data_IF_224729040907
#
_entry.id   IF_224729040907
#
_cell.length_a   1.000
_cell.length_b   1.000
_cell.length_c   1.000
_cell.angle_alpha   90.00
_cell.angle_beta   90.00
_cell.angle_gamma   90.00
#
_symmetry.space_group_name_H-M   'P 1'
#
loop_
_entity.id
_entity.type
_entity.pdbx_description
1 polymer ?
#
# COMPACT_ATOMS: atom_id res chain seq x y z
N UNK A 1 9.98 -4.68 -23.82
CA UNK A 1 9.40 -3.62 -22.36
C UNK A 1 8.14 -2.83 -22.72
N UNK A 2 8.77 -1.72 -23.27
CA UNK A 2 8.00 -0.81 -23.35
C UNK A 2 6.76 -0.59 -24.54
N UNK A 3 7.48 -1.18 -24.98
CA UNK A 3 5.97 -1.37 -26.17
C UNK A 3 4.84 -2.39 -25.78
N UNK A 4 4.94 -3.53 -24.63
CA UNK A 4 4.35 -4.55 -24.14
C UNK A 4 3.55 -3.44 -22.88
N UNK A 5 4.22 -2.49 -22.13
CA UNK A 5 3.56 -1.85 -21.51
C UNK A 5 2.13 -0.76 -22.03
N UNK A 6 2.63 -0.42 -23.16
CA UNK A 6 2.03 0.76 -23.96
C UNK A 6 1.28 -0.24 -24.63
N UNK A 7 0.87 -1.72 -25.62
CA UNK A 7 -0.03 -2.48 -25.62
C UNK A 7 -1.37 -2.91 -24.59
N UNK A 8 -0.57 -2.64 -22.89
CA UNK A 8 -1.42 -3.19 -21.85
C UNK A 8 -2.41 -1.96 -21.38
N UNK A 9 -1.82 -0.59 -22.08
CA UNK A 9 -3.37 -0.14 -21.59
C UNK A 9 -4.28 0.47 -22.42
N UNK A 10 -4.49 -0.78 -23.23
CA UNK A 10 -5.71 -0.58 -24.22
C UNK A 10 -6.64 -2.04 -24.06
N UNK A 11 -6.09 -2.80 -23.38
CA UNK A 11 -6.82 -4.25 -23.37
C UNK A 11 -7.52 -3.59 -22.23
N UNK A 12 -8.85 -4.33 -21.99
CA UNK A 12 -9.84 -4.02 -20.76
C UNK A 12 -9.16 -4.75 -19.47
N UNK A 13 -9.70 -4.12 -18.48
CA UNK A 13 -9.68 -4.69 -17.26
C UNK A 13 -9.66 -5.73 -16.90
N UNK A 14 -9.18 -6.71 -16.15
CA UNK A 14 -9.83 -7.66 -15.43
C UNK A 14 -10.85 -7.86 -14.90
N UNK A 15 -10.64 -6.46 -13.96
CA UNK A 15 -11.71 -6.28 -12.98
C UNK A 15 -12.56 -4.89 -13.08
N UNK A 16 -13.69 -4.72 -13.56
CA UNK A 16 -14.36 -3.25 -13.16
C UNK A 16 -15.40 -3.23 -12.30
N UNK A 17 -15.56 -2.01 -11.99
CA UNK A 17 -15.98 -1.80 -10.43
C UNK A 17 -16.94 -0.52 -10.72
N UNK A 18 -18.61 -0.10 -10.95
CA UNK A 18 -18.78 1.24 -10.83
C UNK A 18 -19.99 1.15 -9.50
N UNK A 19 -19.83 2.39 -9.07
CA UNK A 19 -20.86 3.03 -8.36
C UNK A 19 -21.17 1.85 -6.43
N UNK A 20 -20.16 1.02 -6.84
CA UNK A 20 -20.25 0.12 -6.05
C UNK A 20 -21.16 0.36 -4.70
N UNK A 21 -21.78 -0.08 -3.45
CA UNK A 21 -22.56 0.41 -2.34
C UNK A 21 -23.22 -1.56 -2.11
N UNK A 22 -22.60 -1.54 -0.69
CA UNK A 22 -23.63 -2.84 0.44
C UNK A 22 -23.83 -2.01 1.72
N UNK A 23 -25.12 -1.92 1.40
CA UNK A 23 -26.01 -1.16 2.90
C UNK A 23 -26.77 -2.47 3.42
N UNK A 24 -26.24 -2.59 4.69
CA UNK A 24 -27.48 -3.99 5.78
C UNK A 24 -28.23 -2.86 6.62
N UNK A 25 -29.43 -3.29 6.09
CA UNK A 25 -30.38 -2.68 7.00
C UNK A 25 -31.71 -3.10 6.45
N UNK A 26 -32.80 -1.86 7.33
CA UNK A 26 -34.34 -2.68 6.83
C UNK A 26 -34.67 -1.61 5.74
N UNK A 27 -34.01 -0.29 5.44
CA UNK A 27 -34.41 0.44 4.14
C UNK A 27 -33.16 0.96 3.58
N UNK A 28 -32.98 0.07 2.93
CA UNK A 28 -31.34 0.30 1.41
C UNK A 28 -32.25 1.52 0.56
N UNK A 29 -33.22 1.66 0.22
CA UNK A 29 -33.42 2.50 -0.46
C UNK A 29 -33.15 4.12 0.12
N UNK A 30 -33.88 4.77 1.22
CA UNK A 30 -33.41 5.57 2.22
C UNK A 30 -32.15 6.10 2.12
N UNK A 31 -31.04 5.00 2.50
CA UNK A 31 -30.14 4.85 2.74
C UNK A 31 -29.02 5.17 2.14
N UNK A 32 -29.46 4.89 0.80
CA UNK A 32 -28.98 4.98 -0.32
C UNK A 32 -28.54 6.49 -1.06
N UNK A 33 -30.20 7.11 -0.96
CA UNK A 33 -29.98 8.46 -1.29
C UNK A 33 -29.69 9.59 -0.38
N UNK A 34 -29.96 8.90 0.68
CA UNK A 34 -28.75 10.19 2.15
C UNK A 34 -27.55 9.95 1.38
N UNK A 35 -27.15 8.85 1.11
CA UNK A 35 -25.77 8.40 0.92
C UNK A 35 -24.96 8.98 -0.11
N UNK A 36 -25.72 9.46 -1.21
CA UNK A 36 -26.19 9.91 -2.60
C UNK A 36 -26.21 11.38 -2.59
N UNK A 37 -26.52 12.24 -1.74
CA UNK A 37 -27.05 13.51 -1.03
C UNK A 37 -25.97 13.82 -0.16
N UNK A 38 -24.85 13.15 -0.26
CA UNK A 38 -23.63 13.46 0.84
C UNK A 38 -23.53 12.94 1.90
N UNK A 39 -24.06 12.23 2.54
CA UNK A 39 -24.50 11.95 3.69
C UNK A 39 -23.54 11.11 4.36
N UNK A 40 -22.80 10.85 5.78
CA UNK A 40 -22.16 10.70 6.09
C UNK A 40 -22.55 8.52 6.79
N UNK A 41 -21.76 7.88 6.87
CA UNK A 41 -22.14 7.01 6.91
C UNK A 41 -22.49 6.72 8.36
N UNK A 42 -22.34 7.77 10.12
CA UNK A 42 -23.05 8.30 11.23
C UNK A 42 -24.17 8.37 11.02
N UNK A 43 -24.60 9.29 9.81
CA UNK A 43 -25.60 10.25 9.43
C UNK A 43 -26.90 8.79 9.02
N UNK A 44 -26.25 7.91 8.74
CA UNK A 44 -27.48 6.50 8.10
C UNK A 44 -27.32 5.51 9.16
N UNK A 45 -26.60 5.81 10.44
CA UNK A 45 -26.12 4.14 11.01
C UNK A 45 -27.30 3.73 11.82
N UNK A 46 -28.25 4.64 12.22
CA UNK A 46 -30.17 4.59 12.39
C UNK A 46 -30.87 4.23 11.40
N UNK A 47 -29.99 3.59 10.62
CA UNK A 47 -31.09 2.71 9.47
C UNK A 47 -30.47 1.66 9.25
N UNK A 48 -29.16 1.33 9.81
CA UNK A 48 -28.39 0.13 9.20
C UNK A 48 -26.81 0.25 8.68
N UNK A 49 -26.30 -0.32 8.52
CA UNK A 49 -24.80 -0.36 8.61
C UNK A 49 -24.49 -0.07 6.72
N UNK A 50 -23.67 1.20 6.57
CA UNK A 50 -23.08 1.20 5.00
C UNK A 50 -21.91 0.64 5.06
N UNK A 51 -21.66 -0.45 4.50
CA UNK A 51 -20.37 -1.28 4.18
C UNK A 51 -19.23 -1.01 3.31
N UNK A 52 -20.00 -0.71 2.19
CA UNK A 52 -19.00 0.01 0.96
C UNK A 52 -19.93 0.85 0.76
N UNK A 53 -19.54 2.23 0.34
CA UNK A 53 -20.34 2.97 -0.31
C UNK A 53 -19.20 3.55 -1.56
N UNK A 54 -20.38 3.62 -2.72
CA UNK A 54 -19.98 4.32 -3.75
C UNK A 54 -18.27 3.70 -4.31
N UNK A 55 -18.14 2.56 -3.94
CA UNK A 55 -16.33 2.40 -4.84
C UNK A 55 -16.82 2.08 -6.31
N UNK A 56 -15.36 2.67 -6.78
CA UNK A 56 -15.51 2.94 -8.18
C UNK A 56 -13.81 2.69 -8.68
N UNK A 57 -13.17 1.53 -9.28
CA UNK A 57 -12.16 1.19 -9.95
C UNK A 57 -11.81 0.27 -10.70
N UNK A 58 -10.71 0.39 -11.47
CA UNK A 58 -10.79 -0.76 -12.37
C UNK A 58 -8.97 -1.38 -11.66
N UNK A 59 -9.38 -2.64 -12.09
CA UNK A 59 -7.61 -3.60 -12.00
C UNK A 59 -7.38 -4.40 -13.16
N UNK A 60 -6.38 -3.74 -13.23
CA UNK A 60 -5.45 -4.13 -14.76
C UNK A 60 -5.20 -5.58 -15.08
N UNK A 61 -4.95 -6.36 -16.08
CA UNK A 61 -4.16 -7.47 -16.23
C UNK A 61 -2.82 -7.31 -15.70
N UNK A 62 -2.70 -8.25 -14.94
CA UNK A 62 -1.14 -8.79 -14.50
C UNK A 62 -0.70 -7.34 -13.65
N UNK A 63 -1.42 -6.87 -12.93
CA UNK A 63 -1.16 -6.13 -11.67
C UNK A 63 -1.98 -6.84 -10.56
N UNK A 64 -0.71 -6.16 -9.58
CA UNK A 64 -1.19 -6.62 -7.74
C UNK A 64 -2.21 -5.17 -7.24
N UNK A 65 -3.55 -5.25 -7.09
CA UNK A 65 -4.15 -4.62 -6.56
C UNK A 65 -3.95 -4.52 -5.43
N UNK A 66 -3.78 -3.85 -4.45
CA UNK A 66 -4.08 -3.65 -3.08
C UNK A 66 -5.38 -2.99 -2.46
N UNK A 67 -5.82 -3.58 -1.65
CA UNK A 67 -7.16 -2.82 -0.77
C UNK A 67 -6.67 -2.66 0.65
N UNK A 68 -6.38 -1.32 1.07
CA UNK A 68 -5.95 -1.63 2.25
C UNK A 68 -6.81 -0.56 3.16
N UNK A 69 -6.78 -0.42 4.61
CA UNK A 69 -7.54 0.39 5.95
C UNK A 69 -7.82 -0.60 6.64
N UNK A 70 -7.89 0.38 8.14
CA UNK A 70 -8.94 -0.63 9.08
C UNK A 70 -9.25 -1.62 9.18
N UNK A 71 -9.52 -2.13 10.11
CA UNK A 71 -10.39 -3.14 10.49
C UNK A 71 -11.87 -2.36 10.14
N UNK A 72 -12.78 -2.72 10.11
CA UNK A 72 -14.54 -1.78 10.04
C UNK A 72 -14.31 -1.27 8.52
N UNK A 73 -13.67 -1.26 7.22
CA UNK A 73 -13.23 0.06 6.88
C UNK A 73 -14.16 -0.62 5.47
N UNK A 74 -14.86 -1.69 5.51
CA UNK A 74 -15.66 -2.83 4.43
C UNK A 74 -14.38 -3.40 3.02
N UNK A 75 -13.38 -3.92 3.65
CA UNK A 75 -12.39 -4.31 2.33
C UNK A 75 -13.18 -6.01 2.57
N UNK A 76 -13.28 -6.40 3.20
CA UNK A 76 -13.85 -8.00 3.21
C UNK A 76 -15.14 -7.74 2.82
N UNK A 77 -15.84 -7.08 3.20
CA UNK A 77 -17.18 -6.91 2.26
C UNK A 77 -16.84 -6.37 0.80
N UNK A 78 -15.99 -5.43 0.05
CA UNK A 78 -15.66 -5.49 -1.18
C UNK A 78 -15.08 -6.64 -1.97
N UNK A 79 -14.41 -7.40 -1.40
CA UNK A 79 -14.05 -8.49 -1.82
C UNK A 79 -14.95 -9.69 -2.22
N UNK A 80 -15.55 -9.68 -1.32
CA UNK A 80 -16.91 -10.93 -1.16
C UNK A 80 -17.77 -10.35 -2.45
N UNK A 81 -18.23 -8.98 -2.77
CA UNK A 81 -18.90 -8.53 -3.75
C UNK A 81 -17.81 -8.36 -5.20
N UNK A 82 -16.55 -8.51 -4.87
CA UNK A 82 -16.12 -8.69 -6.13
C UNK A 82 -16.26 -10.45 -6.53
N UNK A 83 -16.36 -11.06 -6.05
CA UNK A 83 -16.65 -12.46 -5.76
C UNK A 83 -17.95 -12.76 -6.20
N UNK A 84 -18.73 -12.20 -6.29
CA UNK A 84 -20.63 -12.30 -6.05
C UNK A 84 -20.64 -13.37 -5.18
N UNK A 85 -20.08 -13.50 -4.15
CA UNK A 85 -20.53 -14.24 -2.53
C UNK A 85 -21.51 -13.29 -2.01
N UNK A 86 -21.43 -12.05 -2.40
CA UNK A 86 -22.26 -11.21 -1.53
C UNK A 86 -22.92 -10.13 -2.82
N UNK A 87 -24.49 -9.75 -2.57
CA UNK A 87 -24.98 -9.01 -3.64
C UNK A 87 -24.75 -7.33 -3.75
N UNK A 88 -24.26 -7.11 -4.06
CA UNK A 88 -24.19 -5.27 -3.52
C UNK A 88 -25.85 -4.87 -3.79
N UNK A 89 -26.25 -3.99 -2.67
CA UNK A 89 -27.33 -3.41 -2.77
C UNK A 89 -27.33 -2.18 -3.98
N UNK A 90 -26.63 -1.95 -4.88
CA UNK A 90 -26.15 -0.64 -5.77
C UNK A 90 -25.27 -0.75 -6.84
N UNK A 91 -25.09 -0.87 -7.84
CA UNK A 91 -23.53 -0.55 -8.59
C UNK A 91 -23.57 -1.85 -9.86
N UNK A 92 -22.48 -1.79 -9.83
CA UNK A 92 -21.79 -3.50 -10.51
C UNK A 92 -20.07 -3.43 -10.71
N UNK A 93 -20.24 -5.17 -10.68
CA UNK A 93 -18.95 -5.60 -10.94
C UNK A 93 -18.80 -6.28 -12.33
N UNK A 94 -17.84 -6.09 -13.03
CA UNK A 94 -17.55 -6.89 -14.21
C UNK A 94 -15.91 -7.76 -14.11
N UNK A 95 -16.35 -8.91 -14.70
CA UNK A 95 -15.05 -9.94 -14.10
C UNK A 95 -15.08 -10.21 -15.92
N UNK A 96 -13.80 -10.06 -16.23
CA UNK A 96 -13.56 -10.08 -17.84
C UNK A 96 -13.91 -9.63 -18.64
N UNK A 97 -14.62 -8.63 -18.55
CA UNK A 97 -15.66 -8.10 -19.63
C UNK A 97 -16.92 -8.58 -19.21
N UNK A 98 -17.71 -9.50 -18.44
CA UNK A 98 -18.46 -9.90 -17.83
C UNK A 98 -19.12 -9.71 -16.65
N UNK A 99 -20.56 -8.80 -16.61
CA UNK A 99 -21.02 -8.71 -15.49
C UNK A 99 -21.64 -9.76 -14.54
N UNK A 100 -21.28 -9.88 -13.56
CA UNK A 100 -21.23 -10.54 -12.62
C UNK A 100 -22.43 -10.08 -11.49
N UNK A 101 -23.04 -9.21 -11.04
CA UNK A 101 -24.69 -8.38 -10.52
C UNK A 101 -25.41 -9.07 -11.33
N UNK A 102 -26.62 -9.07 -10.76
CA UNK A 102 -27.54 -9.44 -10.89
C UNK A 102 -28.03 -10.75 -12.46
N UNK A 103 -27.01 -11.36 -12.24
CA UNK A 103 -26.84 -12.61 -13.17
C UNK A 103 -27.61 -13.78 -12.17
N UNK A 104 -27.72 -15.25 -13.46
CA UNK A 104 -28.45 -16.12 -12.50
C UNK A 104 -27.10 -16.70 -12.14
N UNK A 105 -27.82 -17.60 -10.91
CA UNK A 105 -26.68 -18.28 -9.64
C UNK A 105 -25.48 -19.39 -10.75
N UNK A 106 -26.09 -19.79 -12.09
CA UNK A 106 -25.36 -20.51 -12.66
C UNK A 106 -24.42 -19.97 -13.56
N UNK A 107 -24.40 -18.38 -14.14
CA UNK A 107 -23.61 -18.00 -14.50
C UNK A 107 -22.57 -17.29 -13.56
N UNK A 108 -23.13 -17.05 -12.78
CA UNK A 108 -22.09 -16.94 -11.38
C UNK A 108 -21.17 -17.73 -11.04
N UNK A 109 -22.00 -19.07 -11.28
CA UNK A 109 -20.84 -20.09 -11.25
C UNK A 109 -19.80 -20.32 -12.18
N UNK A 110 -20.05 -20.18 -13.10
CA UNK A 110 -19.57 -21.09 -14.19
C UNK A 110 -18.48 -19.40 -14.32
N UNK A 111 -18.39 -18.15 -14.28
CA UNK A 111 -17.80 -16.99 -14.34
C UNK A 111 -16.98 -17.20 -13.33
N UNK A 112 -16.64 -18.01 -12.04
CA UNK A 112 -16.05 -17.98 -10.84
C UNK A 112 -15.25 -19.21 -11.44
N UNK A 113 -15.76 -20.28 -12.07
CA UNK A 113 -15.26 -21.39 -11.72
C UNK A 113 -13.65 -21.02 -12.68
N UNK A 114 -13.96 -20.36 -13.78
CA UNK A 114 -13.24 -20.13 -15.21
C UNK A 114 -12.27 -19.48 -14.45
N UNK A 115 -12.81 -18.05 -13.94
CA UNK A 115 -11.87 -16.50 -14.03
C UNK A 115 -11.66 -16.05 -12.63
N UNK A 116 -12.00 -16.67 -11.36
CA UNK A 116 -11.98 -16.13 -10.43
C UNK A 116 -11.57 -17.55 -9.28
N UNK A 117 -10.15 -17.26 -8.65
CA UNK A 117 -9.79 -17.98 -7.23
C UNK A 117 -9.87 -16.80 -6.52
N UNK A 118 -10.29 -17.49 -4.81
CA UNK A 118 -10.01 -16.86 -3.65
C UNK A 118 -9.35 -17.74 -2.87
N UNK A 119 -8.55 -17.00 -1.87
CA UNK A 119 -7.65 -17.39 -0.92
C UNK A 119 -8.16 -16.30 0.11
N UNK A 120 -8.77 -17.14 1.17
CA UNK A 120 -9.17 -16.82 2.32
C UNK A 120 -8.29 -16.51 3.58
N UNK A 121 -8.53 -15.52 4.54
CA UNK A 121 -7.76 -15.65 5.88
C UNK A 121 -7.85 -16.49 6.42
N UNK A 122 -8.58 -17.65 6.76
CA UNK A 122 -8.71 -18.66 7.12
C UNK A 122 -7.94 -20.03 6.12
N UNK A 123 -7.33 -20.44 6.35
CA UNK A 123 -6.95 -21.76 5.11
C UNK A 123 -8.18 -21.69 4.77
N UNK A 124 -9.27 -22.42 5.08
CA UNK A 124 -10.54 -23.16 4.47
C UNK A 124 -10.43 -24.35 3.25
N UNK A 125 -9.38 -25.38 4.39
CA UNK A 125 -9.06 -26.76 3.36
C UNK A 125 -10.08 -27.00 4.00
N UNK A 126 -10.39 -28.41 2.81
CA UNK A 126 -11.26 -29.45 3.37
C UNK A 126 -10.69 -30.45 4.12
N UNK A 127 -10.59 -30.68 5.28
CA UNK A 127 -10.07 -31.79 6.57
C UNK A 127 -10.36 -32.74 5.71
N UNK A 128 -11.35 -33.51 5.72
CA UNK A 128 -10.98 -35.07 5.09
C UNK A 128 -10.42 -34.65 3.49
N UNK A 129 -9.70 -34.06 3.14
CA UNK A 129 -9.32 -34.09 1.78
C UNK A 129 -7.80 -34.15 2.13
N UNK A 130 -7.00 -34.86 1.32
CA UNK A 130 -5.30 -34.86 1.15
C UNK A 130 -5.16 -33.47 0.77
N UNK A 131 -3.68 -33.03 1.14
CA UNK A 131 -3.17 -32.06 0.39
C UNK A 131 -3.33 -31.86 -0.59
N UNK A 132 -3.36 -32.72 -1.76
CA UNK A 132 -3.50 -33.18 -3.02
C UNK A 132 -4.34 -32.77 -3.50
N UNK A 133 -5.49 -33.26 -2.94
CA UNK A 133 -7.40 -33.31 -3.61
C UNK A 133 -7.52 -32.11 -2.72
N UNK A 134 -7.12 -31.19 -2.01
CA UNK A 134 -7.25 -29.81 -1.98
C UNK A 134 -7.11 -28.71 -2.60
N UNK A 135 -5.50 -28.65 -3.01
CA UNK A 135 -4.82 -28.69 -4.09
C UNK A 135 -5.49 -28.58 -5.56
N UNK A 136 -5.97 -29.99 -6.18
CA UNK A 136 -6.52 -30.27 -7.18
C UNK A 136 -8.35 -29.90 -7.38
N UNK A 137 -8.79 -29.18 -5.66
CA UNK A 137 -10.62 -29.60 -5.99
C UNK A 137 -10.73 -28.14 -6.77
N UNK A 138 -10.20 -27.14 -7.12
CA UNK A 138 -10.58 -26.48 -8.38
C UNK A 138 -10.77 -26.91 -9.99
N UNK A 139 -9.86 -27.73 -10.57
CA UNK A 139 -9.47 -28.75 -11.38
C UNK A 139 -10.73 -29.59 -11.12
N UNK A 140 -10.87 -30.20 -9.87
CA UNK A 140 -12.22 -30.96 -10.32
C UNK A 140 -13.30 -30.62 -10.77
N UNK A 141 -13.72 -29.28 -9.83
CA UNK A 141 -15.17 -28.53 -10.10
C UNK A 141 -15.07 -27.99 -11.54
N UNK A 142 -14.21 -27.31 -12.18
CA UNK A 142 -13.84 -27.34 -13.96
C UNK A 142 -14.42 -28.56 -14.03
N UNK A 143 -14.15 -29.81 -14.68
CA UNK A 143 -14.36 -31.27 -14.69
C UNK A 143 -13.21 -31.85 -15.54
N UNK A 144 -11.66 -31.65 -14.92
CA UNK A 144 -10.56 -32.34 -15.11
C UNK A 144 -10.41 -33.39 -14.90
N UNK A 145 -9.80 -34.42 -15.92
CA UNK A 145 -9.28 -35.81 -15.54
C UNK A 145 -8.53 -35.91 -14.21
N UNK A 146 -9.04 -36.85 -13.72
CA UNK A 146 -8.87 -37.14 -12.29
C UNK A 146 -6.83 -37.28 -11.85
N UNK A 147 -5.78 -37.86 -13.67
CA UNK A 147 -4.72 -38.09 -13.38
C UNK A 147 -4.47 -36.72 -13.55
N UNK A 148 -4.55 -36.08 -14.40
CA UNK A 148 -4.70 -34.62 -15.01
C UNK A 148 -4.44 -33.68 -14.29
N UNK A 149 -5.40 -33.50 -12.90
CA UNK A 149 -5.57 -32.62 -11.72
C UNK A 149 -4.39 -32.57 -10.97
N UNK A 150 -4.06 -34.16 -10.69
CA UNK A 150 -3.27 -34.44 -9.74
C UNK A 150 -2.20 -33.74 -10.07
N UNK A 151 -1.77 -34.46 -10.87
CA UNK A 151 -0.64 -34.19 -11.87
C UNK A 151 0.14 -32.37 -11.92
N UNK A 152 -1.23 -31.84 -12.12
CA UNK A 152 -0.62 -30.42 -12.46
C UNK A 152 -1.19 -29.60 -10.88
N UNK A 153 -1.80 -29.93 -9.94
CA UNK A 153 -1.90 -29.47 -8.52
C UNK A 153 -0.26 -30.34 -7.81
N UNK A 154 0.07 -31.27 -7.98
CA UNK A 154 1.59 -31.58 -7.72
C UNK A 154 2.60 -31.09 -8.11
N UNK A 155 2.43 -30.34 -9.44
CA UNK A 155 3.36 -29.27 -9.99
C UNK A 155 3.43 -27.95 -8.91
N UNK A 156 2.03 -27.81 -9.04
CA UNK A 156 2.20 -26.17 -8.32
C UNK A 156 2.49 -26.31 -6.52
N UNK A 157 2.44 -27.75 -6.12
CA UNK A 157 2.69 -27.73 -4.45
C UNK A 157 4.23 -28.15 -4.55
N UNK A 158 4.69 -28.18 -5.47
CA UNK A 158 6.25 -28.48 -5.38
C UNK A 158 6.85 -27.00 -5.97
N UNK A 159 5.59 -26.30 -6.45
CA UNK A 159 6.87 -24.79 -6.66
C UNK A 159 5.99 -24.09 -5.56
N UNK A 160 5.27 -23.95 -4.30
CA UNK A 160 4.85 -23.67 -3.07
C UNK A 160 5.59 -23.98 -2.12
N UNK A 161 6.86 -25.08 -2.86
CA UNK A 161 7.58 -25.70 -1.04
C UNK A 161 7.05 -26.85 -0.10
N UNK A 162 5.95 -27.57 -0.95
CA UNK A 162 5.21 -28.49 -0.41
C UNK A 162 5.78 -30.30 -1.15
N UNK A 163 6.69 -29.72 -1.72
CA UNK A 163 6.83 -31.22 -2.38
C UNK A 163 7.15 -32.33 -1.76
N UNK A 164 6.56 -33.34 -1.49
CA UNK A 164 6.60 -34.65 -1.37
C UNK A 164 5.52 -34.84 0.43
N UNK A 165 4.32 -33.43 0.59
CA UNK A 165 3.53 -33.49 1.55
C UNK A 165 2.12 -33.84 0.55
N UNK A 166 1.71 -34.11 -0.64
CA UNK A 166 0.71 -34.63 -1.04
C UNK A 166 0.04 -35.33 -0.33
N UNK A 167 0.43 -36.47 0.56
CA UNK A 167 -0.69 -37.31 0.60
C UNK A 167 -1.51 -37.31 2.40
N UNK A 168 -0.78 -35.69 2.72
CA UNK A 168 -0.60 -35.95 3.83
C UNK A 168 -2.36 -35.10 4.53
N UNK A 169 -2.86 -35.23 5.50
CA UNK A 169 -4.32 -34.64 6.05
C UNK A 169 -3.77 -32.76 6.61
N UNK A 170 -4.72 -31.82 6.01
CA UNK A 170 -4.33 -30.67 6.75
C UNK A 170 -4.09 -30.59 7.97
N UNK A 171 -4.74 -31.59 8.65
CA UNK A 171 -4.39 -31.50 10.56
C UNK A 171 -3.32 -31.50 10.83
N UNK A 172 -2.17 -32.30 9.66
CA UNK A 172 -0.53 -32.80 9.85
C UNK A 172 0.20 -31.24 9.69
N UNK A 173 -0.50 -30.56 9.27
CA UNK A 173 0.83 -29.35 8.34
C UNK A 173 0.14 -27.99 9.69
N UNK A 174 2.22 -27.36 9.74
CA UNK A 174 1.46 -25.89 10.48
C UNK A 174 0.56 -24.80 9.44
N UNK A 175 0.32 -24.09 10.38
CA UNK A 175 -0.40 -22.65 9.71
C UNK A 175 0.20 -22.11 8.69
N UNK A 176 1.45 -21.68 8.32
CA UNK A 176 2.20 -21.29 7.10
C UNK A 176 2.42 -22.36 5.95
N UNK A 177 1.96 -24.43 6.35
CA UNK A 177 1.89 -24.86 5.44
C UNK A 177 0.29 -25.29 4.73
N UNK A 178 -0.56 -24.84 5.22
CA UNK A 178 -1.63 -24.40 5.07
C UNK A 178 -2.10 -23.83 4.60
N UNK A 179 -1.62 -22.17 4.56
CA UNK A 179 -1.59 -21.16 3.93
C UNK A 179 -1.12 -21.59 2.56
N UNK A 180 -0.19 -22.36 2.41
CA UNK A 180 0.63 -22.54 0.83
C UNK A 180 0.02 -23.74 0.59
N UNK A 181 -1.15 -24.35 0.69
CA UNK A 181 -2.33 -24.95 0.37
C UNK A 181 -3.29 -24.40 -0.33
N UNK A 182 -3.65 -23.72 0.43
CA UNK A 182 -4.50 -22.80 0.14
C UNK A 182 -3.98 -21.93 -1.42
N UNK A 183 -2.87 -21.24 -1.24
CA UNK A 183 -2.73 -20.49 -2.29
C UNK A 183 -2.42 -21.47 -3.62
N UNK A 184 -2.05 -22.65 -3.37
CA UNK A 184 -1.23 -23.87 -4.35
C UNK A 184 -3.43 -24.33 -5.12
N UNK A 185 -4.20 -24.31 -3.98
CA UNK A 185 -5.31 -24.55 -4.97
C UNK A 185 -5.61 -23.18 -5.48
N UNK A 186 -5.45 -22.24 -5.63
CA UNK A 186 -6.20 -21.09 -5.92
C UNK A 186 -5.02 -21.04 -7.59
N UNK A 187 -3.85 -21.07 -7.07
CA UNK A 187 -3.22 -21.57 -8.45
C UNK A 187 -3.14 -22.32 -9.13
N UNK A 188 -3.52 -23.47 -8.89
CA UNK A 188 -3.59 -24.74 -9.93
C UNK A 188 -4.73 -24.57 -10.03
N UNK A 189 -6.05 -23.81 -10.22
CA UNK A 189 -6.98 -23.74 -10.95
C UNK A 189 -7.16 -23.23 -11.88
N UNK A 190 -5.74 -22.54 -12.22
CA UNK A 190 -5.60 -21.53 -13.55
C UNK A 190 -6.34 -20.42 -14.20
N UNK A 191 -7.31 -19.74 -12.84
CA UNK A 191 -7.85 -18.84 -13.11
C UNK A 191 -7.69 -17.27 -13.87
N UNK A 192 -8.09 -16.45 -13.90
CA UNK A 192 -7.37 -15.29 -14.31
C UNK A 192 -6.83 -14.64 -13.60
N UNK A 193 -7.86 -14.16 -12.30
CA UNK A 193 -8.29 -13.55 -10.91
C UNK A 193 -8.11 -14.20 -9.55
N UNK A 194 -7.14 -13.65 -8.94
CA UNK A 194 -7.20 -14.25 -7.69
C UNK A 194 -7.69 -13.10 -6.54
N UNK A 195 -8.42 -13.57 -5.84
CA UNK A 195 -8.98 -12.25 -4.77
C UNK A 195 -7.86 -13.33 -3.35
N UNK A 196 -7.24 -12.48 -2.61
CA UNK A 196 -7.10 -12.70 -1.11
C UNK A 196 -7.41 -11.76 -0.09
N UNK A 197 -7.84 -12.22 1.07
CA UNK A 197 -8.40 -11.65 2.07
C UNK A 197 -7.58 -11.71 3.08
N UNK A 198 -7.00 -10.90 3.49
CA UNK A 198 -5.73 -10.91 4.67
C UNK A 198 -5.03 -12.05 4.71
N UNK A 199 -4.79 -13.13 3.43
CA UNK A 199 -4.18 -14.17 3.62
C UNK A 199 -3.32 -14.25 4.54
N UNK A 200 -2.33 -13.67 4.74
CA UNK A 200 -1.07 -13.32 5.56
C UNK A 200 -1.13 -13.31 6.77
N UNK A 201 -1.91 -12.39 7.49
CA UNK A 201 -2.12 -11.39 8.92
C UNK A 201 -1.93 -12.83 9.93
N UNK A 202 -2.09 -13.95 9.49
CA UNK A 202 -2.39 -14.78 10.76
C UNK A 202 -0.49 -15.80 10.29
N UNK A 203 0.40 -15.37 9.72
CA UNK A 203 1.33 -15.88 9.64
C UNK A 203 2.61 -14.80 10.41
N UNK A 204 3.55 -15.84 10.81
CA UNK A 204 4.89 -14.84 11.78
C UNK A 204 5.77 -13.76 10.55
N UNK A 205 6.18 -13.15 10.91
CA UNK A 205 6.69 -12.86 10.09
C UNK A 205 7.68 -12.78 8.71
N UNK A 206 8.28 -14.09 9.18
CA UNK A 206 9.81 -14.58 9.08
C UNK A 206 8.86 -15.58 7.63
N UNK A 207 7.96 -16.43 7.80
CA UNK A 207 7.03 -17.17 6.50
C UNK A 207 6.44 -15.67 5.96
N UNK A 208 5.31 -14.77 6.62
CA UNK A 208 4.63 -14.12 5.55
C UNK A 208 5.85 -13.25 4.46
N UNK A 209 7.22 -12.66 4.89
CA UNK A 209 8.08 -12.23 4.26
C UNK A 209 8.12 -13.16 2.79
N UNK A 210 8.60 -14.74 2.95
CA UNK A 210 9.06 -15.78 2.04
C UNK A 210 7.97 -15.89 1.24
N UNK A 211 6.36 -15.76 1.95
CA UNK A 211 4.99 -16.29 1.28
C UNK A 211 4.86 -15.01 0.25
N UNK A 212 5.34 -13.52 0.79
CA UNK A 212 4.96 -12.08 -0.06
C UNK A 212 6.06 -12.38 -1.20
N UNK A 213 7.09 -12.38 -0.88
CA UNK A 213 8.33 -12.94 -2.26
C UNK A 213 7.75 -13.58 -3.32
N UNK A 214 7.52 -15.04 -2.75
CA UNK A 214 6.70 -16.08 -3.55
C UNK A 214 5.60 -15.61 -4.66
N UNK A 215 4.97 -15.11 -4.10
CA UNK A 215 3.62 -14.16 -4.69
C UNK A 215 4.25 -13.51 -5.37
N UNK A 216 5.03 -12.76 -5.70
CA UNK A 216 5.34 -11.66 -6.56
C UNK A 216 6.45 -12.39 -7.65
N UNK A 217 6.87 -13.58 -7.03
CA UNK A 217 7.32 -14.09 -8.38
C UNK A 217 6.71 -14.79 -9.60
N UNK A 218 5.62 -15.51 -8.81
CA UNK A 218 4.54 -16.18 -9.01
C UNK A 218 3.91 -15.35 -9.97
N UNK A 219 3.44 -14.15 -9.50
CA UNK A 219 2.73 -13.23 -10.42
C UNK A 219 3.23 -12.52 -11.54
N UNK A 220 4.76 -12.44 -11.58
CA UNK A 220 5.97 -12.03 -12.49
C UNK A 220 5.59 -13.29 -13.55
N UNK A 221 5.95 -14.56 -13.65
CA UNK A 221 5.66 -15.58 -14.12
C UNK A 221 4.25 -15.76 -14.77
N UNK A 222 3.42 -16.12 -14.03
CA UNK A 222 2.23 -16.39 -14.23
C UNK A 222 1.04 -15.61 -14.88
N UNK A 223 1.65 -13.88 -15.05
CA UNK A 223 0.80 -12.72 -15.60
C UNK A 223 -0.61 -12.61 -14.78
N UNK A 224 -0.74 -13.16 -13.46
CA UNK A 224 -1.94 -13.14 -12.82
C UNK A 224 -2.37 -12.41 -12.28
N UNK A 225 -3.84 -11.55 -12.63
CA UNK A 225 -4.35 -10.86 -11.89
C UNK A 225 -4.60 -10.61 -10.35
N UNK A 226 -4.31 -9.99 -9.35
CA UNK A 226 -4.50 -10.21 -7.94
C UNK A 226 -4.91 -9.37 -7.37
N UNK A 227 -6.14 -9.05 -6.90
CA UNK A 227 -6.80 -8.69 -5.54
C UNK A 227 -6.69 -8.61 -4.05
N UNK A 228 -5.33 -7.93 -3.40
CA UNK A 228 -5.48 -8.47 -2.40
C UNK A 228 -5.42 -7.49 -1.16
N UNK A 229 -6.38 -8.06 -0.29
CA UNK A 229 -6.37 -7.38 0.91
C UNK A 229 -5.95 -7.57 2.20
N UNK A 230 -4.94 -6.00 2.59
CA UNK A 230 -4.85 -6.24 3.66
C UNK A 230 -4.93 -4.71 4.58
N UNK A 231 -4.38 -5.14 6.27
CA UNK A 231 -4.29 -3.88 7.33
C UNK A 231 -2.77 -3.49 7.28
N UNK A 232 -2.03 -4.12 6.71
CA UNK A 232 -0.52 -4.04 6.92
C UNK A 232 -0.04 -3.11 6.40
N UNK A 233 0.51 -1.51 6.09
CA UNK A 233 0.70 -0.90 4.80
C UNK A 233 2.19 -1.26 4.72
N UNK A 234 3.49 -2.06 5.05
CA UNK A 234 4.49 -2.32 4.58
C UNK A 234 4.08 -3.68 3.44
N UNK A 235 3.23 -4.29 3.73
CA UNK A 235 2.67 -5.35 2.99
C UNK A 235 1.90 -4.68 1.87
N UNK A 236 1.41 -3.57 2.02
CA UNK A 236 0.60 -2.82 0.57
C UNK A 236 1.70 -2.38 -0.61
N UNK A 237 2.65 -1.64 0.62
CA UNK A 237 3.71 -1.24 -0.37
C UNK A 237 4.80 -2.01 -1.15
N UNK A 238 4.95 -3.12 -0.76
CA UNK A 238 5.94 -4.48 -0.96
C UNK A 238 5.53 -4.64 -2.36
N UNK A 239 4.14 -5.08 -2.11
CA UNK A 239 3.15 -5.92 -3.12
C UNK A 239 2.58 -5.61 -4.22
N UNK A 240 2.11 -3.91 -3.77
CA UNK A 240 0.92 -3.19 -4.47
C UNK A 240 1.74 -2.42 -5.92
N UNK A 241 1.12 -2.49 -7.16
CA UNK A 241 1.22 -1.46 -8.26
C UNK A 241 0.46 -0.52 -7.91
N UNK A 242 -1.15 -1.04 -7.43
CA UNK A 242 -1.75 0.22 -7.03
C UNK A 242 -2.41 0.15 -5.92
N UNK A 243 -2.89 1.05 -4.78
CA UNK A 243 -3.29 0.59 -3.81
C UNK A 243 -4.63 1.80 -3.83
N UNK A 244 -5.56 0.79 -3.01
CA UNK A 244 -6.84 1.43 -2.45
C UNK A 244 -7.09 1.93 -1.27
N UNK A 245 -7.24 2.76 -1.15
CA UNK A 245 -6.90 2.88 0.87
C UNK A 245 -8.61 3.16 1.03
N UNK A 246 -9.47 2.64 2.01
CA UNK A 246 -10.47 2.50 2.73
C UNK A 246 -10.66 3.26 3.71
N UNK A 247 -11.69 4.02 3.90
CA UNK A 247 -12.29 4.81 5.47
C UNK A 247 -13.21 4.52 5.49
N UNK A 248 -14.32 4.23 6.38
CA UNK A 248 -15.73 4.73 6.28
C UNK A 248 -16.43 3.60 5.26
N UNK A 249 -16.10 2.73 4.72
CA UNK A 249 -16.62 2.05 3.56
C UNK A 249 -16.45 2.91 2.00
N UNK A 250 -15.98 4.60 2.31
CA UNK A 250 -15.24 4.52 1.21
C UNK A 250 -13.82 4.56 0.46
N UNK A 251 -13.35 4.54 -1.05
CA UNK A 251 -12.05 4.68 -1.18
C UNK A 251 -11.60 6.64 -1.20
N UNK A 252 -10.84 6.26 -0.18
CA UNK A 252 -10.12 7.86 0.08
C UNK A 252 -9.40 8.16 -0.65
N UNK A 253 -8.11 7.58 -1.02
CA UNK A 253 -7.26 7.49 -2.29
C UNK A 253 -6.89 6.00 -3.23
N UNK A 254 -7.14 6.51 -4.50
CA UNK A 254 -6.46 5.49 -5.20
C UNK A 254 -5.43 5.49 -5.53
N UNK A 255 -3.88 5.21 -5.86
CA UNK A 255 -2.47 5.79 -6.34
C UNK A 255 -1.51 4.48 -6.53
N UNK A 256 -0.69 4.60 -7.02
CA UNK A 256 0.80 4.16 -6.22
C UNK A 256 1.12 4.30 -5.40
N UNK A 257 2.04 3.60 -4.87
CA UNK A 257 2.92 3.07 -3.43
C UNK A 257 3.61 4.41 -3.44
N UNK A 258 4.19 4.91 -4.39
CA UNK A 258 5.19 6.41 -4.57
C UNK A 258 3.54 7.41 -4.11
N UNK A 259 2.72 7.64 -4.81
CA UNK A 259 1.32 8.89 -4.79
C UNK A 259 0.84 8.39 -3.41
N UNK A 260 0.81 7.11 -2.86
CA UNK A 260 0.16 7.51 -1.25
C UNK A 260 1.72 7.46 -0.80
N UNK A 261 2.60 7.79 -0.67
CA UNK A 261 3.62 7.89 0.44
C UNK A 261 4.11 9.83 -0.14
N UNK A 262 3.91 10.36 -1.08
CA UNK A 262 4.41 11.61 -1.26
C UNK A 262 3.33 12.61 -1.66
N UNK A 263 1.81 12.23 -1.62
CA UNK A 263 0.94 12.98 -1.98
C UNK A 263 -0.44 12.18 -1.01
N UNK A 264 -0.22 12.52 -0.26
CA UNK A 264 -1.29 11.70 0.64
C UNK A 264 -2.71 12.52 0.57
N UNK A 265 -3.32 12.06 0.03
CA UNK A 265 -4.69 12.98 0.01
C UNK A 265 -5.77 13.70 0.83
N UNK A 266 -5.45 13.25 2.28
CA UNK A 266 -6.01 13.12 3.50
C UNK A 266 -5.30 13.21 4.70
N UNK A 267 -5.72 13.99 5.79
CA UNK A 267 -4.72 14.07 7.28
C UNK A 267 -4.76 12.16 7.65
N UNK A 268 -5.81 11.55 7.25
CA UNK A 268 -5.79 9.91 7.56
C UNK A 268 -5.33 9.39 7.33
N UNK A 269 -5.00 9.39 5.74
CA UNK A 269 -3.64 8.97 4.52
C UNK A 269 -2.79 9.33 5.12
N UNK A 270 -2.13 10.24 5.60
CA UNK A 270 -0.83 10.75 5.80
C UNK A 270 -0.80 10.62 7.08
N UNK A 271 -1.96 10.11 8.13
CA UNK A 271 -1.34 9.06 9.48
C UNK A 271 -0.95 7.83 9.11
N UNK A 272 -2.07 6.96 8.29
CA UNK A 272 -1.40 5.62 7.96
C UNK A 272 -0.03 5.72 7.34
N UNK A 273 0.32 6.51 6.81
CA UNK A 273 1.84 6.54 6.04
C UNK A 273 2.99 7.04 6.80
N UNK A 274 2.79 6.70 8.13
CA UNK A 274 3.96 7.94 8.72
C UNK A 274 4.86 7.12 9.45
N UNK A 275 4.37 5.71 9.67
CA UNK A 275 4.95 4.41 10.06
C UNK A 275 5.93 3.69 8.97
N UNK A 276 5.79 4.12 7.51
CA UNK A 276 6.17 3.52 6.51
C UNK A 276 7.73 3.60 6.59
N UNK A 277 8.45 2.29 6.21
CA UNK A 277 9.89 2.71 5.71
C UNK A 277 9.73 3.43 4.73
N UNK A 278 9.95 4.62 4.09
CA UNK A 278 9.99 4.86 2.88
C UNK A 278 11.07 4.92 1.59
N UNK A 279 12.40 4.97 2.65
CA UNK A 279 13.70 4.56 2.14
C UNK A 279 13.91 2.59 1.06
N UNK A 280 12.92 1.84 1.20
CA UNK A 280 12.42 0.94 0.89
C UNK A 280 11.79 0.47 -0.27
N UNK A 281 10.97 1.96 -0.39
CA UNK A 281 9.62 2.13 -1.47
C UNK A 281 9.93 3.19 -2.21
N UNK A 282 10.34 4.32 -1.88
CA UNK A 282 10.88 5.23 -2.88
C UNK A 282 12.03 4.89 -3.35
N UNK A 283 12.32 5.21 -4.67
CA UNK A 283 13.35 4.97 -5.77
C UNK A 283 13.72 6.70 -6.09
N UNK A 284 15.52 6.38 -6.60
CA UNK A 284 16.05 7.50 -7.04
C UNK A 284 15.58 8.27 -8.00
N UNK A 285 14.75 7.83 -8.85
CA UNK A 285 13.89 8.23 -9.90
C UNK A 285 12.29 8.86 -9.23
N UNK A 286 11.96 8.53 -8.02
CA UNK A 286 10.99 9.25 -7.56
C UNK A 286 10.96 10.36 -6.70
N UNK A 287 12.32 10.47 -6.45
CA UNK A 287 12.74 11.96 -5.64
C UNK A 287 13.77 12.41 -5.93
N UNK A 288 14.19 12.29 -7.48
CA UNK A 288 15.37 12.83 -8.01
C UNK A 288 14.35 14.49 -8.43
N UNK A 289 15.45 15.69 -8.70
CA UNK A 289 14.88 17.34 -8.97
C UNK A 289 15.96 16.98 -10.63
N UNK A 290 15.63 17.67 -11.26
CA UNK A 290 16.07 18.75 -12.00
C UNK A 290 17.52 19.30 -11.84
N UNK A 291 18.16 18.92 -12.34
CA UNK A 291 19.53 19.15 -11.94
C UNK A 291 19.65 20.63 -12.33
N UNK A 292 20.06 21.82 -11.76
CA UNK A 292 20.12 22.86 -11.46
C UNK A 292 21.48 22.86 -12.31
N UNK A 293 22.33 22.51 -11.82
CA UNK A 293 23.61 22.92 -11.54
C UNK A 293 24.17 21.87 -12.84
N UNK A 294 24.27 22.53 -14.22
CA UNK A 294 24.73 21.97 -15.11
C UNK A 294 25.35 22.71 -15.94
N UNK A 295 26.75 22.05 -17.13
CA UNK A 295 27.47 22.87 -17.95
C UNK A 295 27.83 21.88 -18.94
N UNK A 296 27.85 22.40 -19.92
CA UNK A 296 28.44 21.68 -21.08
C UNK A 296 29.87 21.88 -21.38
N UNK A 297 30.90 21.01 -21.72
CA UNK A 297 32.09 20.62 -21.70
C UNK A 297 32.34 21.35 -22.83
N UNK A 298 31.77 22.03 -23.67
CA UNK A 298 31.85 23.11 -24.48
C UNK A 298 32.12 24.51 -24.08
N UNK A 299 31.45 24.44 -23.19
CA UNK A 299 30.54 26.03 -22.91
C UNK A 299 32.23 26.73 -22.07
N UNK A 300 33.38 25.94 -21.84
CA UNK A 300 34.47 26.51 -21.18
C UNK A 300 34.40 27.26 -19.20
N UNK A 301 35.35 27.02 -18.81
CA UNK A 301 35.64 27.87 -17.89
C UNK A 301 34.95 29.28 -17.24
N UNK A 302 34.91 30.00 -17.67
CA UNK A 302 33.63 31.18 -17.89
C UNK A 302 32.84 30.82 -17.40
N UNK A 303 31.72 30.41 -18.67
CA UNK A 303 30.33 29.19 -17.94
C UNK A 303 30.37 28.72 -17.33
N UNK A 304 30.83 27.93 -16.78
CA UNK A 304 30.76 27.08 -15.21
C UNK A 304 30.70 28.39 -14.19
N UNK A 305 31.95 28.99 -13.81
CA UNK A 305 31.61 30.20 -13.01
C UNK A 305 30.29 31.46 -13.25
N UNK A 306 29.84 31.24 -14.07
CA UNK A 306 28.46 32.14 -13.89
C UNK A 306 27.50 31.59 -13.38
N UNK A 307 27.28 30.04 -14.02
CA UNK A 307 26.34 28.77 -13.64
C UNK A 307 26.43 28.58 -12.11
N UNK A 308 27.97 28.72 -11.61
CA UNK A 308 28.00 28.52 -10.08
C UNK A 308 27.19 29.57 -8.85
N UNK A 309 27.72 31.37 -9.99
CA UNK A 309 27.42 32.39 -9.03
C UNK A 309 25.80 31.92 -9.34
N UNK A 310 25.25 32.10 -10.47
CA UNK A 310 23.57 32.34 -10.70
C UNK A 310 23.04 31.72 -9.67
N UNK A 311 23.39 30.48 -9.38
CA UNK A 311 23.14 29.28 -8.45
C UNK A 311 23.02 29.10 -7.33
N UNK A 312 24.59 30.05 -7.15
CA UNK A 312 24.80 30.84 -5.73
C UNK A 312 25.95 28.66 -4.87
N UNK A 313 26.35 27.72 -5.73
CA UNK A 313 27.01 27.04 -5.90
C UNK A 313 28.36 26.88 -6.14
N UNK A 314 28.90 25.58 -5.05
CA UNK A 314 30.63 25.08 -5.13
C UNK A 314 30.59 24.72 -6.79
N UNK A 315 29.88 23.89 -7.42
CA UNK A 315 29.90 22.69 -7.86
C UNK A 315 28.71 22.42 -8.92
N UNK A 316 28.84 22.04 -10.21
CA UNK A 316 28.78 21.71 -11.54
C UNK A 316 28.44 20.64 -11.93
N UNK A 317 27.90 19.68 -12.59
CA UNK A 317 27.66 18.57 -13.07
C UNK A 317 28.18 19.00 -14.66
N UNK A 318 29.01 18.51 -14.84
CA UNK A 318 29.68 18.58 -16.30
C UNK A 318 29.54 17.56 -17.26
N UNK A 319 28.90 17.57 -18.30
CA UNK A 319 27.75 17.05 -19.50
C UNK A 319 28.16 17.30 -21.00
N UNK A 320 29.05 16.11 -21.45
CA UNK A 320 28.47 16.01 -23.40
C UNK A 320 27.58 16.66 -23.67
N UNK A 321 27.70 16.20 -24.62
CA UNK A 321 26.31 16.35 -25.94
C UNK A 321 25.46 14.95 -25.77
N UNK A 322 23.91 15.38 -25.65
CA UNK A 322 23.08 14.54 -25.70
C UNK A 322 22.99 13.77 -24.39
N UNK A 323 23.35 15.04 -23.26
CA UNK A 323 23.44 14.57 -21.61
C UNK A 323 23.82 13.88 -21.25
N UNK A 324 24.98 13.10 -21.55
CA UNK A 324 26.05 12.18 -20.41
C UNK A 324 27.09 12.80 -19.64
N UNK A 325 26.58 12.47 -18.78
CA UNK A 325 27.68 12.55 -17.66
C UNK A 325 28.77 12.20 -17.93
N UNK A 326 29.78 13.30 -17.23
CA UNK A 326 31.53 13.24 -17.83
C UNK A 326 31.80 13.51 -16.30
N UNK A 327 31.02 14.20 -15.11
CA UNK A 327 31.53 13.94 -13.89
C UNK A 327 31.60 15.66 -12.90
N UNK A 328 31.87 16.56 -12.56
CA UNK A 328 31.39 17.41 -11.85
C UNK A 328 33.19 18.27 -11.48
N UNK A 329 32.72 20.13 -11.87
CA UNK A 329 33.75 20.47 -12.04
C UNK A 329 33.03 21.87 -10.34
N UNK A 330 35.03 22.01 -9.55
CA UNK A 330 34.45 22.44 -8.39
C UNK A 330 35.58 24.00 -8.67
N UNK A 331 34.39 24.51 -7.80
CA UNK A 331 34.62 26.39 -8.28
C UNK A 331 36.59 26.51 -8.27
N UNK A 332 36.86 26.50 -6.77
CA UNK A 332 38.40 26.32 -6.87
C UNK A 332 39.20 25.72 -8.12
N UNK A 333 39.06 24.73 -8.76
CA UNK A 333 39.80 24.38 -9.97
C UNK A 333 39.32 25.28 -10.89
N UNK A 334 37.99 25.27 -11.40
CA UNK A 334 37.33 26.46 -12.32
C UNK A 334 38.05 27.84 -12.29
N UNK A 335 38.01 28.41 -11.02
CA UNK A 335 38.96 29.39 -11.02
C UNK A 335 40.37 29.47 -11.60
N UNK A 336 41.17 28.44 -10.65
CA UNK A 336 42.44 28.33 -11.63
C UNK A 336 42.44 28.19 -13.09
N UNK A 337 41.63 27.73 -13.86
CA UNK A 337 41.54 27.79 -14.94
C UNK A 337 41.42 29.45 -15.56
N UNK A 338 40.34 29.70 -15.37
CA UNK A 338 40.14 31.46 -15.57
C UNK A 338 41.27 31.98 -15.38
N UNK A 339 41.91 31.52 -14.57
CA UNK A 339 43.38 32.55 -14.23
C UNK A 339 44.13 32.35 -14.87
N UNK A 340 44.43 30.96 -15.68
CA UNK A 340 45.66 31.04 -16.39
C UNK A 340 44.83 31.11 -17.80
N UNK A 341 44.10 31.48 -18.55
CA UNK A 341 43.20 31.54 -19.42
C UNK A 341 42.74 30.51 -20.35
N UNK A 342 42.64 29.84 -19.51
CA UNK A 342 42.22 28.26 -20.34
C UNK A 342 41.06 28.06 -21.26
N UNK A 343 40.78 27.64 -22.15
CA UNK A 343 39.24 27.70 -22.84
C UNK A 343 38.39 26.20 -22.50
N UNK A 344 38.94 25.20 -22.05
CA UNK A 344 38.37 23.87 -21.72
C UNK A 344 37.90 23.75 -20.08
N UNK A 345 36.76 22.58 -19.86
CA UNK A 345 36.94 22.33 -18.55
C UNK A 345 37.25 21.13 -18.46
N UNK A 346 38.13 20.06 -19.42
CA UNK A 346 38.25 18.95 -19.00
C UNK A 346 39.57 18.79 -17.78
N UNK A 347 40.76 20.05 -17.89
CA UNK A 347 41.24 19.36 -16.43
C UNK A 347 40.74 19.48 -15.38
N UNK A 348 39.46 20.33 -14.87
CA UNK A 348 38.52 20.82 -13.74
C UNK A 348 37.48 19.78 -13.71
N UNK A 349 37.43 18.73 -14.82
CA UNK A 349 35.93 17.46 -14.36
C UNK A 349 36.81 16.41 -13.30
N UNK A 350 36.25 16.30 -12.63
CA UNK A 350 36.40 15.16 -11.64
C UNK A 350 35.06 13.66 -11.30
N UNK A 351 35.71 12.98 -11.48
CA UNK A 351 35.10 11.43 -10.98
C UNK A 351 34.86 11.36 -9.53
N UNK A 352 34.64 12.36 -8.87
CA UNK A 352 34.31 12.30 -7.43
C UNK A 352 33.13 12.21 -7.66
N UNK A 353 32.08 12.27 -7.76
CA UNK A 353 30.61 12.23 -7.96
C UNK A 353 29.73 10.59 -8.12
N UNK A 354 28.97 10.13 -6.89
CA UNK A 354 28.34 8.87 -7.10
C UNK A 354 26.83 9.22 -8.02
N UNK A 355 27.00 8.07 -8.64
CA UNK A 355 25.52 7.66 -9.90
C UNK A 355 24.86 6.86 -9.55
N UNK A 356 23.80 6.81 -9.51
CA UNK A 356 22.29 5.83 -9.29
C UNK A 356 21.89 5.63 -10.51
N UNK A 357 21.39 4.51 -10.96
CA UNK A 357 20.17 4.42 -11.50
C UNK A 357 18.92 4.68 -10.87
N UNK A 358 17.73 5.47 -12.20
CA UNK A 358 16.29 5.45 -11.57
C UNK A 358 15.85 4.81 -10.42
N UNK A 359 16.07 3.44 -10.30
CA UNK A 359 15.16 2.30 -10.05
C UNK A 359 15.50 2.01 -8.96
N UNK A 360 16.77 2.68 -8.47
CA UNK A 360 17.63 1.81 -7.35
C UNK A 360 16.81 2.59 -6.17
N UNK A 361 16.62 1.22 -4.82
CA UNK A 361 16.10 2.16 -3.53
C UNK A 361 16.84 3.23 -3.04
N UNK A 362 15.95 4.15 -2.10
CA UNK A 362 17.13 5.44 -1.24
C UNK A 362 17.72 4.26 -0.20
N UNK A 363 17.37 2.93 0.60
CA UNK A 363 17.82 2.46 1.54
C UNK A 363 19.04 1.80 0.79
N UNK A 364 18.90 1.71 -0.44
CA UNK A 364 20.39 1.26 -1.15
C UNK A 364 21.50 2.43 -0.88
N UNK A 365 20.90 4.24 -1.74
CA UNK A 365 21.59 4.99 -1.82
C UNK A 365 22.32 5.44 -0.49
N UNK A 366 21.82 5.04 0.57
CA UNK A 366 22.89 5.77 2.02
C UNK A 366 24.04 6.08 2.05
N UNK A 367 24.45 4.26 1.80
CA UNK A 367 25.56 4.09 1.41
C UNK A 367 26.85 5.21 0.66
N UNK A 368 26.80 5.26 -0.18
CA UNK A 368 27.10 6.47 -1.37
C UNK A 368 26.62 7.70 -0.62
N UNK A 369 25.43 8.34 -0.23
CA UNK A 369 25.42 9.24 0.22
C UNK A 369 25.95 9.70 1.45
N UNK A 370 26.82 8.95 2.26
CA UNK A 370 27.57 9.26 3.70
C UNK A 370 28.89 9.28 2.92
N UNK A 371 29.54 8.37 1.60
CA UNK A 371 30.83 8.88 1.44
C UNK A 371 30.87 10.21 0.41
N UNK A 372 29.75 10.60 -0.06
CA UNK A 372 29.89 11.94 -1.12
C UNK A 372 29.10 12.99 -0.66
N UNK A 373 29.78 14.66 -0.90
CA UNK A 373 29.13 15.21 -0.36
C UNK A 373 28.40 15.91 -1.05
N UNK A 374 28.84 15.53 -2.78
CA UNK A 374 27.60 15.81 -3.36
C UNK A 374 26.34 15.11 -3.50
N UNK A 375 25.13 15.84 -4.35
CA UNK A 375 24.04 15.11 -4.48
C UNK A 375 24.58 13.88 -5.84
N UNK A 376 23.61 12.65 -5.55
CA UNK A 376 23.83 11.34 -6.23
C UNK A 376 22.94 12.10 -7.49
N UNK A 377 23.70 11.57 -8.23
CA UNK A 377 23.40 11.92 -9.99
C UNK A 377 22.49 10.59 -10.26
N UNK A 378 21.37 10.78 -11.02
CA UNK A 378 20.42 9.87 -11.11
C UNK A 378 20.83 9.77 -12.92
N UNK A 379 21.21 8.97 -12.85
CA UNK A 379 21.53 8.09 -14.60
C UNK A 379 20.53 7.22 -14.94
N UNK A 380 20.79 6.76 -16.35
CA UNK A 380 20.06 5.93 -17.63
C UNK A 380 20.94 5.31 -17.97
N UNK A 381 20.89 4.00 -18.56
CA UNK A 381 21.48 3.04 -19.11
C UNK A 381 22.82 4.02 -19.81
N UNK A 382 22.82 4.68 -20.39
CA UNK A 382 23.20 5.19 -21.42
C UNK A 382 24.51 6.39 -21.21
N UNK A 383 24.40 6.43 -19.35
CA UNK A 383 24.77 6.90 -18.63
C UNK A 383 24.29 8.90 -18.94
N UNK A 384 23.23 9.15 -19.27
CA UNK A 384 22.49 10.58 -19.37
C UNK A 384 22.36 10.95 -17.96
N UNK A 385 22.61 12.12 -18.13
CA UNK A 385 22.20 12.80 -16.44
C UNK A 385 20.66 13.05 -16.45
N UNK A 386 19.34 11.92 -15.75
CA UNK A 386 18.31 12.61 -15.75
C UNK A 386 17.70 13.36 -14.38
N UNK A 387 18.68 13.12 -13.70
CA UNK A 387 18.25 14.34 -12.06
C UNK A 387 19.31 14.22 -11.42
N UNK A 388 19.50 14.71 -10.35
CA UNK A 388 19.93 14.48 -9.15
C UNK A 388 19.28 14.26 -7.68
N UNK A 389 19.92 13.41 -6.75
CA UNK A 389 19.03 13.71 -5.34
C UNK A 389 19.84 14.21 -4.65
N UNK A 390 19.25 15.51 -4.08
CA UNK A 390 19.37 16.20 -2.67
C UNK A 390 19.92 15.48 -1.32
N UNK A 391 21.62 15.28 -1.04
CA UNK A 391 21.47 14.59 0.11
C UNK A 391 20.54 14.75 0.91
N UNK A 392 19.53 15.98 1.65
CA UNK A 392 18.44 16.29 2.10
C UNK A 392 17.20 15.65 2.34
N UNK A 393 17.17 14.95 0.67
CA UNK A 393 15.86 14.40 0.69
C UNK A 393 16.35 12.79 1.31
N UNK A 394 17.36 12.20 0.95
CA UNK A 394 17.75 11.12 1.37
C UNK A 394 17.75 11.11 2.81
N UNK A 395 18.25 12.10 3.90
CA UNK A 395 17.81 12.57 5.38
C UNK A 395 16.82 12.71 5.62
N UNK A 396 15.76 13.32 4.48
CA UNK A 396 14.45 13.55 5.23
C UNK A 396 13.77 12.20 5.20
N UNK A 397 13.87 11.22 4.09
CA UNK A 397 13.42 9.78 3.68
C UNK A 397 14.17 8.66 5.02
N UNK A 398 15.07 9.04 6.15
CA UNK A 398 15.50 8.27 6.81
C UNK A 398 14.61 8.63 8.09
N UNK A 399 14.08 10.04 7.99
CA UNK A 399 13.74 10.94 9.36
C UNK A 399 12.00 10.84 9.40
N UNK A 400 11.30 9.89 8.31
CA UNK A 400 9.77 10.16 7.84
C UNK A 400 9.34 11.34 7.74
N UNK A 401 10.15 12.25 7.51
CA UNK A 401 10.12 13.83 6.99
C UNK A 401 9.66 14.02 5.73
N UNK A 402 8.52 14.19 5.80
CA UNK A 402 8.26 15.01 4.26
C UNK A 402 9.75 16.39 3.60
N UNK A 403 9.95 15.74 2.45
CA UNK A 403 10.90 15.88 1.71
C UNK A 403 10.70 17.47 1.19
N UNK A 404 9.21 17.36 1.07
CA UNK A 404 8.54 18.86 0.80
C UNK A 404 8.29 19.91 1.80
N UNK A 405 9.40 21.13 1.88
CA UNK A 405 9.25 22.25 2.99
C UNK A 405 8.13 23.58 1.85
N UNK A 406 7.02 22.91 2.52
CA UNK A 406 5.24 23.66 1.90
C UNK A 406 5.25 24.61 3.00
N UNK A 407 4.62 25.39 3.01
CA UNK A 407 4.12 26.26 4.12
C UNK A 407 3.32 25.09 5.36
N UNK A 408 3.69 25.08 6.44
CA UNK A 408 3.01 24.34 7.48
C UNK A 408 1.64 24.97 7.68
N UNK A 409 0.89 24.07 7.25
CA UNK A 409 -0.17 24.63 7.53
C UNK A 409 0.00 25.07 9.19
N UNK A 410 -0.45 26.55 9.65
CA UNK A 410 -0.98 26.69 10.86
C UNK A 410 -1.38 25.76 11.96
N UNK A 411 -1.04 25.33 12.87
CA UNK A 411 -1.40 24.08 13.78
C UNK A 411 -2.57 24.82 14.43
N UNK A 412 -3.98 25.19 14.29
CA UNK A 412 -4.57 25.58 15.00
C UNK A 412 -4.80 25.12 15.88
N UNK A 413 -4.05 24.90 16.96
CA UNK A 413 -4.28 25.19 18.34
C UNK A 413 -5.87 24.61 18.42
N UNK A 414 -6.35 23.71 19.44
CA UNK A 414 -7.75 22.72 19.19
C UNK A 414 -8.33 24.07 20.39
N UNK A 415 -9.44 25.05 19.27
CA UNK A 415 -10.20 25.79 20.37
C UNK A 415 -10.23 25.72 21.64
N UNK A 416 -9.66 26.58 22.27
CA UNK A 416 -9.25 26.56 23.87
C UNK A 416 -10.51 27.07 24.37
N UNK A 417 -11.36 25.78 25.05
CA UNK A 417 -12.74 25.81 25.26
C UNK A 417 -13.00 27.40 26.44
N UNK A 418 -13.56 28.32 25.66
CA UNK A 418 -13.64 29.56 26.36
C UNK A 418 -13.69 29.31 27.89
N UNK A 419 -13.10 30.27 28.94
CA UNK A 419 -12.94 30.56 30.11
C UNK A 419 -14.36 30.26 30.89
N UNK A 420 -15.26 30.70 29.65
CA UNK A 420 -16.60 31.21 29.89
C UNK A 420 -17.55 29.50 30.24
N UNK A 421 -16.91 28.82 29.49
CA UNK A 421 -17.90 27.52 29.09
C UNK A 421 -17.45 26.79 30.46
N UNK A 422 -15.86 26.81 30.67
CA UNK A 422 -15.76 25.93 31.59
C UNK A 422 -16.33 26.35 33.14
N UNK A 423 -16.09 27.76 33.27
CA UNK A 423 -16.63 28.52 34.49
C UNK A 423 -18.25 27.59 34.37
N UNK A 424 -19.03 28.03 33.25
CA UNK A 424 -20.29 27.61 33.65
C UNK A 424 -20.73 26.05 33.99
N UNK A 425 -19.78 25.17 33.57
CA UNK A 425 -19.84 23.90 33.26
C UNK A 425 -19.33 23.62 35.05
N UNK A 426 -18.33 24.28 34.97
CA UNK A 426 -18.03 24.31 37.16
C UNK A 426 -19.22 24.88 38.30
N UNK A 427 -19.75 25.88 37.66
CA UNK A 427 -20.98 26.01 38.11
C UNK A 427 -22.09 25.00 38.23
N UNK A 428 -22.46 24.16 36.92
CA UNK A 428 -23.35 23.39 37.01
C UNK A 428 -22.87 22.09 38.01
N UNK A 429 -21.66 21.69 38.18
CA UNK A 429 -21.26 20.94 38.79
C UNK A 429 -21.77 21.34 40.20
N UNK A 430 -21.33 22.56 40.59
CA UNK A 430 -21.59 22.78 42.09
C UNK A 430 -23.08 23.14 42.56
N UNK A 431 -23.76 23.43 41.82
CA UNK A 431 -25.07 23.59 41.67
C UNK A 431 -26.29 21.94 41.63
N UNK A 432 -25.52 20.89 41.17
CA UNK A 432 -25.64 19.79 41.38
C UNK A 432 -25.67 18.79 42.40
N UNK A 433 -24.52 19.70 43.80
CA UNK A 433 -23.91 19.18 44.53
C UNK A 433 -24.82 19.55 45.59
N UNK A 434 -25.65 20.90 45.56
CA UNK A 434 -26.61 21.68 46.64
C UNK A 434 -27.57 21.27 46.72
N UNK A 435 -28.48 19.98 46.24
CA UNK A 435 -29.50 19.69 46.36
C UNK A 435 -29.18 18.04 47.22
N UNK A 436 -29.34 17.63 48.57
CA UNK A 436 -29.31 16.58 48.99
C UNK A 436 -31.18 16.07 48.84
N UNK A 437 -30.94 14.78 48.02
CA UNK A 437 -32.22 14.44 47.79
C UNK A 437 -32.58 13.47 49.13
N UNK A 438 -33.80 13.59 49.88
CA UNK A 438 -33.77 12.90 51.14
C UNK A 438 -34.68 11.78 50.88
N UNK A 439 -33.43 10.67 51.89
CA UNK A 439 -33.46 9.67 51.88
C UNK A 439 -32.39 8.53 51.91
N UNK A 440 -31.15 8.53 52.56
CA UNK A 440 -30.12 7.68 52.62
C UNK A 440 -29.86 7.61 53.81
N UNK A 441 -30.19 8.37 55.07
CA UNK A 441 -29.75 7.93 56.68
C UNK A 441 -29.83 6.29 56.98
N UNK A 442 -30.32 5.83 56.69
CA UNK A 442 -31.69 4.40 57.41
C UNK A 442 -30.11 3.00 56.92
N UNK A 443 -29.32 3.34 55.77
CA UNK A 443 -28.92 1.59 55.85
C UNK A 443 -27.50 1.66 56.22
N UNK A 444 -27.04 2.74 57.06
CA UNK A 444 -25.06 2.82 57.31
C UNK A 444 -25.29 2.47 58.90
N UNK A 445 -25.96 2.39 59.75
CA UNK A 445 -26.30 2.24 61.12
C UNK A 445 -26.38 0.70 61.91
N UNK A 446 -25.87 -0.27 60.71
CA UNK A 446 -26.10 -1.47 61.32
C UNK A 446 -24.96 -2.58 60.87
N UNK A 447 -23.77 -2.12 61.02
CA UNK A 447 -22.34 -2.78 60.85
C UNK A 447 -21.10 -2.41 60.63
N UNK A 448 -21.33 -2.35 62.64
CA UNK A 448 -20.09 -1.74 63.39
C UNK A 448 -20.18 -2.38 64.30
N UNK A 449 -20.07 -3.84 64.78
CA UNK A 449 -19.58 -4.10 66.36
C UNK A 449 -19.46 -5.88 65.66
N UNK A 450 -18.09 -5.96 65.27
CA UNK A 450 -17.15 -6.86 65.86
C UNK A 450 -15.78 -6.60 65.69
N UNK A 451 -14.34 -7.07 66.65
CA UNK A 451 -13.16 -6.55 66.51
C UNK A 451 -12.35 -7.87 66.15
N UNK A 452 -11.26 -7.11 65.62
CA UNK A 452 -9.94 -7.89 65.37
C UNK A 452 -9.15 -8.12 66.74
N UNK A 453 -9.07 -9.15 67.01
CA UNK A 453 -7.89 -9.80 67.71
C UNK A 453 -6.62 -9.82 66.91
N UNK A 454 -5.73 -8.95 67.23
CA UNK A 454 -4.49 -9.18 66.70
C UNK A 454 -3.65 -10.59 67.44
N UNK A 455 -2.31 -10.81 66.69
CA UNK A 455 -1.26 -11.82 66.94
C UNK A 455 0.16 -11.40 66.30
N UNK A 456 1.08 -11.16 66.66
CA UNK A 456 1.78 -11.28 66.48
C UNK A 456 2.96 -12.50 66.95
N UNK A 457 3.69 -13.05 65.85
CA UNK A 457 5.17 -13.57 65.98
C UNK A 457 5.11 -14.37 64.66
#
# INVERSE_FOLDING_TARGET
>A
AVAAAAAARHAPPALEVRGLTRFFGRKPGEALQRLADGASRDDVAHLGTAAVVDAEFDVRRGEIFVVMGLSGSGKSTLIRMLNGLLEPTAGSVEVMGERITGVSPKRLRAIRRDHVSMVFQHFALLPHRTVLDNAAYGLEVQGVGADERRERASRVLDRVGLAGWGEKMPSELSGGMQQRVGLARALAADTDILLMDEAFSALDPLIRREMQEQLVELQQELGKTIVFITHDLNEAMFLGDRIAVMRDGRIVQLGTAEEILTDPADDYVAQFVQDVDRARVLTAGNVMEAPRAIVSSSAGPRAALRTMRDLQTSTVFVVAPGRRLLGVAHDREVLRLVQRGERTLDAAIRDDIATVAADVPLSEMLGSAVEHELPLAVVDDRHRLLGAVPRVTLLAALGNVPANTGELPAITSPATVPVDVITETLRSTEEAEADPAPGLEEALATRATAPIEGSRA
#
